data_IF_579788463770
#
_entry.id   IF_579788463770
#
_cell.length_a   1.000
_cell.length_b   1.000
_cell.length_c   1.000
_cell.angle_alpha   90.00
_cell.angle_beta   90.00
_cell.angle_gamma   90.00
#
_symmetry.space_group_name_H-M   'P 1'
#
loop_
_entity.id
_entity.type
_entity.pdbx_description
1 polymer ?
#
# COMPACT_ATOMS: atom_id res chain seq x y z
N UNK A 1 -3.11 3.98 -14.59
CA UNK A 1 -2.20 4.78 -14.39
C UNK A 1 -2.90 5.66 -12.43
N UNK A 2 -3.46 5.99 -12.69
CA UNK A 2 -4.11 7.31 -11.18
C UNK A 2 -4.42 6.13 -10.37
N UNK A 3 -5.00 5.02 -10.92
CA UNK A 3 -5.92 4.43 -9.76
C UNK A 3 -4.60 3.19 -9.19
N UNK A 4 -3.47 3.09 -9.69
CA UNK A 4 -2.56 1.94 -9.20
C UNK A 4 -2.04 3.18 -7.77
N UNK A 5 -1.54 3.89 -8.87
CA UNK A 5 -0.79 4.99 -7.52
C UNK A 5 -1.66 5.44 -6.20
N UNK A 6 -2.58 5.52 -6.12
CA UNK A 6 -3.98 5.88 -4.89
C UNK A 6 -4.02 4.62 -4.36
N UNK A 7 -3.76 3.49 -4.88
CA UNK A 7 -3.48 2.14 -4.32
C UNK A 7 -2.24 2.09 -3.71
N UNK A 8 -1.29 2.44 -4.38
CA UNK A 8 0.15 2.59 -3.47
C UNK A 8 -0.24 3.11 -2.31
N UNK A 9 -0.48 4.40 -2.19
CA UNK A 9 -0.13 5.26 -1.40
C UNK A 9 -1.39 5.08 -0.47
N UNK A 10 -2.63 4.47 -0.18
CA UNK A 10 -3.64 3.85 0.74
C UNK A 10 -2.36 2.99 1.30
N UNK A 11 -1.96 2.06 0.37
CA UNK A 11 -1.50 0.71 1.32
C UNK A 11 0.18 1.50 2.19
N UNK A 12 0.25 2.98 1.37
CA UNK A 12 1.81 3.26 2.14
C UNK A 12 1.35 4.04 3.63
N UNK A 13 0.64 4.59 3.47
CA UNK A 13 -0.41 5.07 4.60
C UNK A 13 -1.29 4.57 5.55
N UNK A 14 -1.99 3.20 5.51
CA UNK A 14 -2.23 2.48 6.27
C UNK A 14 -1.20 1.88 7.62
N UNK A 15 -1.78 2.26 8.23
CA UNK A 15 -1.07 1.34 9.61
C UNK A 15 -0.76 -0.04 9.56
N UNK A 16 0.44 -0.60 10.00
CA UNK A 16 0.39 -2.51 10.70
C UNK A 16 0.77 -2.48 11.35
N UNK A 17 0.84 -3.74 11.79
CA UNK A 17 1.24 -4.32 13.33
C UNK A 17 1.99 -5.31 12.68
N UNK A 18 3.19 -5.47 13.80
CA UNK A 18 4.28 -6.75 13.65
C UNK A 18 3.45 -7.81 13.50
N UNK A 19 4.09 -9.46 12.72
CA UNK A 19 3.52 -10.73 13.00
C UNK A 19 3.90 -11.06 14.45
N UNK A 20 2.75 -11.14 15.40
CA UNK A 20 3.29 -11.66 16.81
C UNK A 20 2.69 -10.34 17.87
N UNK A 21 2.65 -9.40 17.36
CA UNK A 21 2.52 -8.76 18.01
C UNK A 21 1.48 -8.32 19.08
N UNK A 22 1.68 -7.70 20.49
CA UNK A 22 0.78 -7.96 21.68
C UNK A 22 0.43 -6.85 21.83
N UNK A 23 -1.10 -7.22 22.64
CA UNK A 23 -1.76 -5.99 22.76
C UNK A 23 -0.95 -5.05 24.41
N UNK A 24 -1.06 -3.94 24.34
CA UNK A 24 -0.21 -3.61 25.75
C UNK A 24 -1.07 -3.39 26.89
N UNK A 25 -2.28 -3.82 26.98
CA UNK A 25 -3.74 -3.75 28.03
C UNK A 25 -3.60 -5.26 28.22
N UNK A 26 -4.22 -5.97 27.67
CA UNK A 26 -4.30 -7.32 27.94
C UNK A 26 -3.34 -8.63 27.97
N UNK A 27 -2.22 -7.96 26.81
CA UNK A 27 -1.08 -8.91 26.79
C UNK A 27 -1.50 -10.22 25.82
N UNK A 28 -2.29 -10.43 24.93
CA UNK A 28 -3.05 -10.94 23.78
C UNK A 28 -2.58 -10.48 22.45
N UNK A 29 -2.22 -11.69 22.10
CA UNK A 29 -2.15 -11.59 20.87
C UNK A 29 -2.77 -10.70 19.82
N UNK A 30 -2.24 -9.85 19.05
CA UNK A 30 -3.23 -8.77 17.86
C UNK A 30 -3.39 -9.40 16.38
N UNK A 31 -4.67 -9.30 15.95
CA UNK A 31 -4.90 -9.93 15.16
C UNK A 31 -4.83 -8.70 14.40
N UNK A 32 -4.98 -8.84 12.85
CA UNK A 32 -5.09 -8.06 11.60
C UNK A 32 -6.86 -7.70 11.31
N UNK A 33 -7.34 -6.51 11.18
CA UNK A 33 -8.76 -6.41 11.15
C UNK A 33 -9.63 -6.40 12.84
N UNK A 34 -8.84 -6.80 14.15
CA UNK A 34 -9.62 -6.40 15.66
C UNK A 34 -8.55 -6.19 16.21
N UNK A 35 -7.82 -4.75 15.46
CA UNK A 35 -6.61 -3.65 16.00
C UNK A 35 -7.18 -2.38 15.12
N UNK A 36 -7.16 -1.24 16.69
CA UNK A 36 -7.33 -0.28 16.12
C UNK A 36 -6.16 0.87 16.17
N UNK A 37 -5.85 1.87 15.32
CA UNK A 37 -4.77 2.63 15.33
C UNK A 37 -5.20 3.80 15.42
N UNK A 38 -4.99 4.24 16.96
CA UNK A 38 -5.30 5.85 17.45
C UNK A 38 -4.65 7.04 16.63
N UNK A 39 -5.03 7.83 16.21
CA UNK A 39 -3.95 9.25 15.79
C UNK A 39 -3.16 9.77 16.49
N UNK A 40 -2.86 8.90 17.71
CA UNK A 40 -1.50 9.10 18.12
C UNK A 40 -0.68 7.99 17.92
N UNK A 41 -0.71 7.31 17.06
CA UNK A 41 0.01 6.15 16.20
C UNK A 41 0.31 4.79 17.39
N UNK A 42 -0.77 4.89 18.36
CA UNK A 42 -0.73 3.85 19.31
C UNK A 42 -2.04 2.70 18.82
N UNK A 43 -1.71 1.21 19.21
CA UNK A 43 -1.87 0.66 18.78
C UNK A 43 -2.72 -0.25 19.76
N UNK A 44 -4.46 -0.53 19.56
CA UNK A 44 -4.51 -1.70 20.54
C UNK A 44 -5.55 -2.30 19.91
N UNK A 45 -6.08 -3.62 20.90
CA UNK A 45 -7.58 -4.62 19.88
C UNK A 45 -8.33 -4.23 20.48
N UNK A 46 -9.21 -4.58 19.42
CA UNK A 46 -11.22 -4.18 19.47
C UNK A 46 -11.41 -4.12 21.27
N UNK A 47 -11.16 -5.30 21.69
CA UNK A 47 -11.72 -6.12 23.06
C UNK A 47 -10.97 -4.54 23.96
N UNK A 48 -9.68 -4.11 23.93
CA UNK A 48 -9.10 -3.22 25.02
C UNK A 48 -9.73 -1.90 24.43
N UNK A 49 -9.93 -1.23 23.54
CA UNK A 49 -10.84 -0.27 23.11
C UNK A 49 -12.40 -0.34 23.51
N UNK A 50 -13.06 -1.07 23.22
CA UNK A 50 -14.34 -1.09 23.58
C UNK A 50 -14.49 -1.22 25.09
N UNK A 51 -13.69 -1.71 25.87
CA UNK A 51 -13.57 -1.86 27.32
C UNK A 51 -13.31 0.14 27.79
N UNK A 52 -12.34 0.67 27.26
CA UNK A 52 -12.00 1.82 26.98
C UNK A 52 -13.48 3.23 26.96
N UNK A 53 -13.98 2.83 26.07
CA UNK A 53 -14.97 3.98 25.68
C UNK A 53 -16.33 3.11 25.71
N UNK A 54 -17.18 2.55 26.93
CA UNK A 54 -18.06 1.57 27.35
C UNK A 54 -19.39 2.80 26.53
N UNK A 55 -20.51 2.35 25.36
CA UNK A 55 -21.34 3.22 25.55
C UNK A 55 -21.94 4.09 25.68
N UNK A 56 -21.08 5.39 25.75
CA UNK A 56 -21.65 6.55 25.83
C UNK A 56 -20.66 7.97 25.57
N UNK A 57 -19.39 7.76 25.70
CA UNK A 57 -18.41 8.54 25.15
C UNK A 57 -17.80 8.55 23.81
N UNK A 58 -18.10 9.40 23.17
CA UNK A 58 -17.41 9.71 21.33
C UNK A 58 -15.63 9.50 21.22
N UNK A 59 -15.70 9.95 22.62
CA UNK A 59 -13.69 10.90 23.01
C UNK A 59 -13.30 9.29 23.52
N UNK A 60 -12.02 8.92 23.51
CA UNK A 60 -11.24 7.60 24.00
C UNK A 60 -9.84 8.28 24.29
N UNK A 61 -10.17 8.11 25.68
CA UNK A 61 -8.22 8.85 25.98
C UNK A 61 -7.22 7.58 25.81
N UNK A 62 -6.43 7.93 25.29
CA UNK A 62 -5.12 7.04 24.54
C UNK A 62 -4.53 6.58 25.93
N UNK A 63 -4.63 5.09 26.49
CA UNK A 63 -3.48 4.82 27.51
C UNK A 63 -2.13 5.24 27.60
N UNK A 64 -1.46 4.80 26.62
CA UNK A 64 0.14 5.51 26.61
C UNK A 64 0.30 7.14 27.03
N UNK A 65 -0.45 7.90 25.95
CA UNK A 65 -0.09 9.27 26.00
C UNK A 65 -0.93 10.58 26.38
N UNK A 66 -2.02 9.60 26.83
CA UNK A 66 -3.36 10.37 27.26
C UNK A 66 -4.04 11.37 26.46
N UNK A 67 -4.34 11.26 25.18
CA UNK A 67 -4.59 11.83 23.98
C UNK A 67 -5.82 11.59 23.72
N UNK A 68 -6.69 13.01 23.50
CA UNK A 68 -8.21 12.24 23.20
C UNK A 68 -8.47 12.35 21.69
N UNK A 69 -9.07 10.92 21.60
CA UNK A 69 -8.91 11.05 19.80
C UNK A 69 -10.98 10.22 20.27
N UNK A 70 -11.43 10.81 19.11
CA UNK A 70 -13.08 10.57 18.39
C UNK A 70 -12.84 8.79 18.20
N UNK A 71 -13.51 8.34 17.86
CA UNK A 71 -14.31 6.73 17.56
C UNK A 71 -14.04 6.94 16.22
N UNK A 72 -14.37 7.97 15.41
CA UNK A 72 -14.67 8.22 13.78
C UNK A 72 -13.10 7.98 13.77
N UNK A 73 -12.25 8.81 14.51
CA UNK A 73 -10.87 8.68 13.84
C UNK A 73 -9.96 8.04 14.08
N UNK A 74 -10.78 6.69 14.61
CA UNK A 74 -9.84 5.37 14.69
C UNK A 74 -9.65 5.13 13.58
N UNK A 75 -8.42 3.81 13.11
CA UNK A 75 -8.42 3.45 11.43
C UNK A 75 -8.24 2.23 12.16
N UNK A 76 -9.01 0.98 12.06
CA UNK A 76 -8.85 -0.59 11.84
C UNK A 76 -7.83 -1.10 10.58
N UNK A 77 -6.68 -1.46 11.70
CA UNK A 77 -5.25 -2.04 10.92
C UNK A 77 -5.60 -3.11 10.16
N UNK A 78 -5.00 -3.36 8.62
CA UNK A 78 -5.74 -4.50 7.47
C UNK A 78 -4.56 -4.80 7.91
N UNK A 79 -3.18 -4.79 8.03
CA UNK A 79 -1.98 -5.65 7.39
C UNK A 79 -1.57 -6.13 8.73
N UNK A 80 -0.33 -7.00 8.60
CA UNK A 80 0.70 -7.09 9.24
C UNK A 80 1.75 -6.29 7.95
N UNK A 81 3.09 -6.14 8.68
CA UNK A 81 3.79 -5.47 8.29
C UNK A 81 4.45 -6.21 6.99
N UNK A 82 4.82 -7.49 6.82
CA UNK A 82 4.49 -8.61 5.93
C UNK A 82 3.83 -8.50 4.89
N UNK A 83 2.54 -8.63 5.07
CA UNK A 83 0.85 -8.31 4.58
C UNK A 83 1.34 -6.72 3.63
N UNK A 84 1.65 -5.82 4.49
CA UNK A 84 1.68 -4.55 3.44
C UNK A 84 2.78 -4.73 2.58
N UNK A 85 4.41 -4.84 3.13
CA UNK A 85 4.98 -5.05 2.21
C UNK A 85 4.92 -5.82 0.51
N UNK A 86 3.98 -7.15 0.54
CA UNK A 86 3.57 -8.35 -0.34
C UNK A 86 2.48 -7.55 -0.98
N UNK A 87 1.84 -6.77 -0.43
CA UNK A 87 0.90 -5.86 -0.93
C UNK A 87 1.03 -4.75 -1.90
N UNK A 88 2.23 -3.84 -1.42
CA UNK A 88 3.39 -3.23 -2.60
C UNK A 88 3.83 -3.66 -3.34
N UNK A 89 4.19 -4.59 -3.33
CA UNK A 89 4.89 -5.65 -4.52
C UNK A 89 4.03 -5.96 -5.61
N UNK A 90 3.16 -6.34 -5.12
CA UNK A 90 2.01 -6.89 -6.13
C UNK A 90 1.47 -5.24 -6.93
N UNK A 91 1.36 -4.68 -6.34
CA UNK A 91 1.01 -3.11 -7.08
C UNK A 91 2.45 -2.41 -7.93
N UNK A 92 4.01 -2.62 -7.44
CA UNK A 92 4.50 -2.42 -8.21
C UNK A 92 4.59 -3.50 -9.35
N UNK A 93 4.87 -4.61 -9.21
CA UNK A 93 4.85 -5.95 -10.30
C UNK A 93 3.44 -5.65 -11.49
N UNK A 94 2.18 -5.16 -11.09
CA UNK A 94 1.00 -4.51 -11.81
C UNK A 94 1.83 -2.95 -12.77
N UNK A 95 2.56 -2.41 -12.22
CA UNK A 95 2.90 -1.38 -12.65
C UNK A 95 3.58 -1.78 -13.81
N UNK A 96 4.62 -2.58 -13.21
CA UNK A 96 5.75 -2.92 -14.28
C UNK A 96 5.19 -3.76 -15.50
N UNK A 97 4.02 -4.56 -15.58
CA UNK A 97 3.42 -5.40 -16.61
C UNK A 97 2.73 -4.29 -17.28
N UNK A 98 2.43 -2.83 -16.81
CA UNK A 98 1.75 -1.77 -17.66
C UNK A 98 2.90 -1.30 -18.53
N UNK A 99 4.13 -1.09 -17.84
CA UNK A 99 4.98 -0.28 -18.70
C UNK A 99 5.83 -0.76 -20.03
N UNK A 100 5.90 -2.35 -19.57
CA UNK A 100 6.27 -3.02 -20.56
C UNK A 100 5.31 -2.94 -21.68
N UNK A 101 4.42 -3.13 -21.41
CA UNK A 101 3.36 -3.28 -22.21
C UNK A 101 3.20 -1.88 -23.43
N UNK A 102 3.77 -0.28 -22.94
CA UNK A 102 3.66 0.66 -23.66
C UNK A 102 5.13 0.39 -24.65
N UNK A 103 5.94 -0.29 -23.91
CA UNK A 103 7.40 0.12 -24.66
C UNK A 103 7.30 -0.90 -26.06
N UNK A 104 6.57 -2.35 -25.59
CA UNK A 104 6.17 -3.39 -26.81
C UNK A 104 4.80 -2.66 -27.76
N UNK A 105 4.17 -1.33 -27.33
CA UNK A 105 2.88 -1.09 -28.53
C UNK A 105 4.02 -0.04 -29.26
N UNK A 106 5.39 0.62 -28.47
CA UNK A 106 5.84 1.54 -29.58
C UNK A 106 7.14 1.13 -30.02
N UNK A 107 7.44 -0.34 -29.88
CA UNK A 107 8.46 -0.87 -30.64
C UNK A 107 8.17 -2.00 -32.45
N UNK A 108 6.92 -1.60 -32.48
CA UNK A 108 6.42 -2.92 -33.10
C UNK A 108 5.73 -1.47 -34.57
N UNK A 109 5.91 -0.29 -34.23
CA UNK A 109 6.01 0.60 -35.71
C UNK A 109 7.04 1.11 -35.53
N UNK A 110 8.41 0.78 -35.41
CA UNK A 110 9.24 1.59 -35.61
C UNK A 110 10.60 -0.07 -36.43
N UNK A 111 9.71 -0.60 -37.36
CA UNK A 111 10.26 -1.18 -38.20
C UNK A 111 10.29 -0.56 -39.56
N UNK A 112 10.93 0.21 -39.84
CA UNK A 112 10.45 0.91 -41.25
C UNK A 112 11.86 0.48 -41.71
N UNK A 113 11.99 -0.56 -42.52
CA UNK A 113 12.58 -1.12 -43.76
C UNK A 113 13.29 0.02 -44.05
N UNK A 114 14.75 0.01 -43.88
CA UNK A 114 16.07 0.91 -44.46
C UNK A 114 16.27 0.12 -45.45
N UNK A 115 15.24 1.18 -46.97
CA UNK A 115 15.72 0.80 -48.27
C UNK A 115 17.44 -0.20 -48.27
N UNK A 116 17.50 -1.45 -49.18
CA UNK A 116 18.67 -1.47 -50.08
C UNK A 116 18.28 -0.94 -50.62
N UNK A 117 19.14 0.28 -51.40
CA UNK A 117 20.10 0.85 -52.45
C UNK A 117 21.30 0.03 -52.93
N UNK A 118 20.87 -1.22 -53.48
CA UNK A 118 21.63 -2.07 -53.99
C UNK A 118 21.33 -2.02 -55.50
N UNK A 119 22.39 -1.72 -56.42
CA UNK A 119 22.49 -1.43 -57.88
C UNK A 119 22.61 -0.39 -58.10
N UNK A 120 23.54 -0.17 -59.39
CA UNK A 120 24.69 -0.55 -59.44
C UNK A 120 24.48 0.63 -61.07
N UNK A 121 26.11 0.49 -61.35
CA UNK A 121 26.70 0.90 -62.56
C UNK A 121 26.97 2.56 -63.34
N UNK A 122 27.82 3.51 -63.76
CA UNK A 122 28.58 2.96 -64.42
C UNK A 122 29.91 3.62 -64.58
N UNK A 123 30.88 3.22 -65.12
CA UNK A 123 31.95 4.59 -66.08
C UNK A 123 32.58 5.60 -65.70
N UNK A 124 33.57 6.36 -65.85
CA UNK A 124 35.46 5.82 -66.68
C UNK A 124 36.25 6.67 -66.21
N UNK A 125 37.24 6.37 -66.27
CA UNK A 125 38.40 7.00 -66.55
C UNK A 125 39.59 7.94 -65.24
#
# INVERSE_FOLDING_TARGET
MRKLLRKFHDIMVSGSIEDGEECPICMTEMKVGQVYSYTCEHTFCTECTDKLAPTHEEIVSCPTCRKRISKDDMDVIQFTASQQWDALLAVAERWAKIDRRRELETSDEEEENWLDDGDGTSDAK
#
